data_IF_242080680033
#
_entry.id   IF_242080680033
#
_cell.length_a   1.000
_cell.length_b   1.000
_cell.length_c   1.000
_cell.angle_alpha   90.00
_cell.angle_beta   90.00
_cell.angle_gamma   90.00
#
_symmetry.space_group_name_H-M   'P 1'
#
loop_
_entity.id
_entity.type
_entity.pdbx_description
1 polymer ?
#
# COMPACT_ATOMS: atom_id res chain seq x y z
N UNK A 1 2.32 -25.42 -22.48
CA UNK A 1 2.37 -24.07 -21.83
C UNK A 1 1.79 -23.02 -23.05
N UNK A 2 2.72 -22.44 -24.19
CA UNK A 2 2.34 -21.21 -24.88
C UNK A 2 0.84 -21.33 -26.01
N UNK A 3 -0.18 -22.73 -25.75
CA UNK A 3 -1.22 -23.39 -26.01
C UNK A 3 -2.38 -22.11 -25.48
N UNK A 4 -2.14 -22.30 -24.15
CA UNK A 4 -2.91 -21.93 -22.99
C UNK A 4 -2.99 -20.47 -23.02
N UNK A 5 -1.98 -19.97 -23.17
CA UNK A 5 -1.84 -18.10 -23.52
C UNK A 5 -2.71 -17.54 -24.78
N UNK A 6 -3.24 -18.29 -25.89
CA UNK A 6 -3.41 -18.14 -26.83
C UNK A 6 -5.11 -17.46 -26.57
N UNK A 7 -4.98 -16.20 -27.04
CA UNK A 7 -6.39 -15.82 -26.78
C UNK A 7 -7.05 -15.24 -25.75
N UNK A 8 -6.07 -15.14 -24.56
CA UNK A 8 -6.39 -14.57 -23.08
C UNK A 8 -6.25 -13.01 -23.69
N UNK A 9 -6.45 -11.60 -23.61
CA UNK A 9 -6.79 -10.77 -23.33
C UNK A 9 -6.69 -10.18 -22.32
N UNK A 10 -5.78 -9.13 -22.31
CA UNK A 10 -5.14 -8.43 -20.85
C UNK A 10 -5.02 -6.88 -21.62
N UNK A 11 -6.27 -6.02 -20.70
CA UNK A 11 -6.02 -4.72 -20.28
C UNK A 11 -5.27 -4.13 -19.75
N UNK A 12 -4.70 -3.36 -20.08
CA UNK A 12 -3.65 -2.46 -19.09
C UNK A 12 -4.07 -1.03 -19.10
N UNK A 13 -3.97 0.01 -18.46
CA UNK A 13 -4.13 1.27 -18.02
C UNK A 13 -2.77 2.35 -17.27
N UNK A 14 -2.17 3.40 -17.55
CA UNK A 14 -0.97 3.31 -17.14
C UNK A 14 -1.38 4.83 -17.95
N UNK A 15 -0.64 5.60 -16.82
CA UNK A 15 -0.34 7.43 -17.90
C UNK A 15 0.67 7.48 -18.38
N UNK A 16 0.60 8.25 -19.82
CA UNK A 16 1.06 8.61 -21.04
C UNK A 16 2.49 8.84 -20.51
N UNK A 17 2.68 9.15 -19.10
CA UNK A 17 4.14 9.50 -18.81
C UNK A 17 4.85 8.46 -18.56
N UNK A 18 3.89 7.60 -17.73
CA UNK A 18 4.51 6.04 -17.36
C UNK A 18 4.74 5.19 -18.36
N UNK A 19 4.12 5.07 -19.23
CA UNK A 19 4.09 4.26 -20.23
C UNK A 19 5.36 4.63 -21.55
N UNK A 20 6.10 5.85 -21.54
CA UNK A 20 6.73 6.41 -21.94
C UNK A 20 8.07 6.11 -21.14
N UNK A 21 7.94 6.47 -19.87
CA UNK A 21 9.72 6.23 -19.28
C UNK A 21 9.87 5.27 -19.01
N UNK A 22 8.68 3.70 -18.95
CA UNK A 22 9.27 2.65 -18.82
C UNK A 22 9.54 2.03 -19.99
N UNK A 23 9.49 2.21 -21.17
CA UNK A 23 9.05 1.86 -22.65
C UNK A 23 8.13 0.64 -23.02
N UNK A 24 6.63 0.99 -22.11
CA UNK A 24 5.87 -0.26 -21.65
C UNK A 24 5.45 -0.92 -23.49
N UNK A 25 5.32 -0.30 -23.90
CA UNK A 25 5.26 -0.65 -25.57
C UNK A 25 6.20 -2.24 -26.26
N UNK A 26 7.35 -1.97 -25.37
CA UNK A 26 8.03 -3.12 -26.10
C UNK A 26 7.56 -4.06 -24.89
N UNK A 27 6.72 -4.44 -23.70
CA UNK A 27 6.23 -5.69 -23.12
C UNK A 27 5.02 -5.93 -23.63
N UNK A 28 4.00 -4.73 -24.33
CA UNK A 28 2.64 -5.03 -24.95
C UNK A 28 3.02 -5.98 -26.01
N UNK A 29 4.27 -5.81 -27.09
CA UNK A 29 4.70 -6.58 -28.08
C UNK A 29 5.69 -7.56 -27.70
N UNK A 30 6.07 -7.61 -26.59
CA UNK A 30 6.18 -9.04 -25.70
C UNK A 30 5.07 -10.20 -25.76
N UNK A 31 4.13 -9.51 -25.05
CA UNK A 31 3.02 -10.17 -25.08
C UNK A 31 2.56 -10.78 -25.83
N UNK A 32 1.66 -9.86 -26.88
CA UNK A 32 1.58 -10.21 -28.75
C UNK A 32 2.04 -11.12 -29.52
N UNK A 33 3.18 -11.30 -28.96
CA UNK A 33 4.49 -12.81 -29.44
C UNK A 33 3.86 -13.34 -28.69
N UNK A 34 3.64 -13.90 -27.77
CA UNK A 34 3.22 -15.27 -26.81
C UNK A 34 1.90 -15.36 -26.94
N UNK A 35 1.26 -14.36 -28.36
CA UNK A 35 -0.45 -14.55 -28.24
C UNK A 35 -1.52 -13.99 -27.30
N UNK A 36 -0.99 -13.58 -26.18
CA UNK A 36 -2.11 -12.73 -25.73
C UNK A 36 -2.29 -11.13 -26.62
N UNK A 37 -3.51 -11.25 -26.21
CA UNK A 37 -4.41 -9.58 -26.84
C UNK A 37 -4.07 -8.54 -25.93
N UNK A 38 -3.66 -7.53 -26.17
CA UNK A 38 -3.35 -6.77 -25.02
C UNK A 38 -4.04 -4.95 -25.76
N UNK A 39 -5.04 -4.76 -24.82
CA UNK A 39 -5.52 -3.56 -24.76
C UNK A 39 -5.13 -2.10 -23.79
N UNK A 40 -5.35 -0.79 -24.14
CA UNK A 40 -4.90 -0.61 -23.78
C UNK A 40 -6.20 0.23 -23.29
N UNK A 41 -6.77 0.39 -21.91
CA UNK A 41 -8.04 0.96 -21.80
C UNK A 41 -8.07 2.33 -21.87
N UNK A 42 -9.49 2.63 -21.78
CA UNK A 42 -9.05 4.58 -21.95
C UNK A 42 -11.07 4.59 -20.85
N UNK A 43 -10.20 4.71 -19.94
CA UNK A 43 -11.49 4.93 -18.93
C UNK A 43 -12.46 5.85 -18.67
N UNK A 44 -12.31 6.73 -20.25
CA UNK A 44 -13.61 7.38 -20.75
C UNK A 44 -14.69 7.30 -21.02
N UNK A 45 -14.10 5.98 -21.46
CA UNK A 45 -15.52 4.91 -22.27
C UNK A 45 -16.00 3.54 -20.87
N UNK A 46 -16.61 3.00 -21.03
CA UNK A 46 -17.85 2.23 -20.49
C UNK A 46 -16.41 0.71 -21.21
N UNK A 47 -16.36 0.05 -19.89
CA UNK A 47 -15.24 -1.16 -19.60
C UNK A 47 -16.08 -2.06 -20.03
N UNK A 48 -16.79 -2.20 -20.41
CA UNK A 48 -18.02 -3.32 -21.22
C UNK A 48 -17.78 -3.41 -22.23
N UNK A 49 -17.24 -2.20 -22.68
CA UNK A 49 -17.28 -2.06 -24.38
C UNK A 49 -16.13 -2.39 -24.57
N UNK A 50 -14.63 -2.68 -23.56
CA UNK A 50 -13.44 -3.03 -23.88
C UNK A 50 -12.99 -4.48 -23.54
N UNK A 51 -13.71 -4.64 -22.65
CA UNK A 51 -14.07 -6.01 -22.29
C UNK A 51 -14.28 -7.37 -23.47
N UNK A 52 -14.72 -8.70 -23.16
CA UNK A 52 -14.17 -9.79 -21.88
C UNK A 52 -12.93 -9.32 -21.92
N UNK A 53 -12.18 -9.19 -20.62
CA UNK A 53 -10.71 -9.43 -19.81
C UNK A 53 -10.57 -10.13 -19.08
N UNK A 54 -9.58 -10.98 -18.87
CA UNK A 54 -8.86 -12.12 -18.24
C UNK A 54 -7.76 -11.59 -17.14
N UNK A 55 -7.31 -10.50 -17.61
CA UNK A 55 -6.26 -9.83 -16.32
C UNK A 55 -6.43 -7.98 -16.89
N UNK A 56 -6.46 -6.87 -15.78
CA UNK A 56 -6.25 -5.67 -15.82
C UNK A 56 -4.75 -5.35 -15.37
N UNK A 57 -3.59 -4.83 -15.53
CA UNK A 57 -2.50 -4.32 -14.96
C UNK A 57 -2.69 -2.75 -15.13
N UNK A 58 -2.30 -2.47 -14.33
CA UNK A 58 -2.57 -0.95 -13.88
C UNK A 58 -1.70 -0.36 -13.17
N UNK A 59 -2.10 1.30 -12.86
CA UNK A 59 -1.27 1.95 -12.02
C UNK A 59 -2.20 3.52 -11.23
N UNK A 60 -3.11 3.23 -11.01
CA UNK A 60 -4.50 4.09 -10.63
C UNK A 60 -4.09 5.15 -9.70
N UNK A 61 -2.80 4.60 -8.73
CA UNK A 61 -2.67 5.50 -8.03
C UNK A 61 -2.89 7.07 -7.75
N UNK A 62 -2.47 7.67 -8.88
CA UNK A 62 -2.63 9.19 -8.76
C UNK A 62 -4.04 9.37 -9.35
N UNK A 63 -4.54 8.58 -9.80
CA UNK A 63 -6.60 8.90 -10.06
C UNK A 63 -6.90 8.81 -8.59
N UNK A 64 -6.76 7.62 -7.88
CA UNK A 64 -7.30 7.21 -6.52
C UNK A 64 -6.90 8.58 -5.39
N UNK A 65 -5.68 9.19 -5.76
CA UNK A 65 -5.41 10.14 -4.86
C UNK A 65 -6.32 11.61 -5.16
N UNK A 66 -6.25 12.05 -6.84
CA UNK A 66 -6.87 13.18 -7.10
C UNK A 66 -8.47 12.99 -6.85
N UNK A 67 -9.07 11.86 -6.68
CA UNK A 67 -10.46 11.19 -5.98
C UNK A 67 -11.10 12.73 -5.05
N UNK A 68 -9.65 12.74 -3.99
CA UNK A 68 -10.48 13.55 -2.49
C UNK A 68 -10.77 14.99 -3.09
N UNK A 69 -10.32 15.60 -4.62
CA UNK A 69 -10.97 17.29 -4.64
C UNK A 69 -11.30 16.95 -6.09
N UNK A 70 -11.10 15.58 -6.68
CA UNK A 70 -11.40 16.24 -8.48
C UNK A 70 -12.76 15.33 -8.57
N UNK A 71 -14.10 15.22 -8.87
CA UNK A 71 -15.24 14.52 -9.18
C UNK A 71 -14.82 13.56 -10.32
N UNK A 72 -14.40 14.02 -11.44
CA UNK A 72 -14.12 13.46 -12.95
C UNK A 72 -13.23 12.15 -12.80
N UNK A 73 -12.10 12.30 -11.49
CA UNK A 73 -11.36 11.41 -11.15
C UNK A 73 -11.70 9.82 -10.09
N UNK A 74 -13.12 10.64 -9.08
CA UNK A 74 -14.24 9.44 -8.71
C UNK A 74 -14.61 8.75 -9.49
N UNK A 75 -15.61 9.84 -10.48
CA UNK A 75 -16.10 8.90 -11.18
C UNK A 75 -15.61 7.64 -12.27
N UNK A 76 -14.21 7.70 -12.60
CA UNK A 76 -13.33 7.09 -13.64
C UNK A 76 -12.82 6.15 -12.78
N UNK A 77 -12.40 6.17 -10.91
CA UNK A 77 -11.98 5.27 -10.05
C UNK A 77 -13.10 4.36 -9.68
N UNK A 78 -14.37 5.12 -9.96
CA UNK A 78 -16.03 4.35 -9.16
C UNK A 78 -16.24 3.37 -10.71
N UNK A 79 -16.34 3.67 -11.70
CA UNK A 79 -16.42 3.13 -12.83
C UNK A 79 -15.56 1.79 -12.89
N UNK A 80 -13.98 2.24 -12.36
CA UNK A 80 -13.37 0.72 -12.32
C UNK A 80 -13.59 -0.24 -11.39
N UNK A 81 -14.25 0.24 -10.49
CA UNK A 81 -14.41 -0.54 -9.38
C UNK A 81 -15.52 -1.37 -9.76
N UNK A 82 -16.61 -0.60 -10.38
CA UNK A 82 -17.94 -1.61 -10.33
C UNK A 82 -18.16 -2.32 -11.74
N UNK A 83 -16.98 -2.70 -12.44
CA UNK A 83 -16.17 -3.17 -13.49
C UNK A 83 -15.64 -4.27 -12.85
N UNK A 84 -15.25 -3.95 -11.76
CA UNK A 84 -13.98 -5.33 -11.07
C UNK A 84 -15.22 -6.19 -10.21
N UNK A 85 -15.90 -5.30 -9.96
CA UNK A 85 -17.15 -5.64 -8.69
C UNK A 85 -18.31 -7.06 -10.09
N UNK A 86 -18.65 -6.58 -11.10
CA UNK A 86 -19.27 -7.13 -11.92
C UNK A 86 -18.57 -9.07 -12.76
N UNK A 87 -17.42 -8.25 -13.20
CA UNK A 87 -16.60 -8.86 -13.26
C UNK A 87 -15.33 -9.60 -12.46
N UNK A 88 -16.09 -11.08 -11.27
CA UNK A 88 -14.90 -11.36 -10.47
C UNK A 88 -13.68 -12.34 -11.14
N UNK A 89 -14.02 -12.84 -12.82
CA UNK A 89 -13.11 -13.21 -13.32
C UNK A 89 -12.18 -12.73 -13.90
N UNK A 90 -12.25 -11.43 -13.58
CA UNK A 90 -11.07 -10.38 -14.34
C UNK A 90 -10.30 -10.19 -13.16
N UNK A 91 -8.76 -10.91 -12.93
CA UNK A 91 -7.64 -10.44 -12.07
C UNK A 91 -7.07 -9.15 -12.73
N UNK A 92 -6.94 -8.55 -11.22
CA UNK A 92 -6.42 -7.10 -11.08
C UNK A 92 -5.18 -7.18 -10.55
N UNK A 93 -4.29 -6.66 -11.36
CA UNK A 93 -2.83 -6.14 -10.70
C UNK A 93 -2.50 -5.16 -10.66
N UNK A 94 -2.45 -4.24 -9.19
CA UNK A 94 -2.96 -5.10 -8.20
C UNK A 94 -4.54 -4.47 -7.71
N UNK A 95 -5.16 -5.49 -6.63
CA UNK A 95 -6.25 -4.85 -6.28
C UNK A 95 -6.04 -3.57 -5.50
N UNK A 96 -7.69 -2.67 -5.97
CA UNK A 96 -7.96 -2.03 -5.37
C UNK A 96 -7.76 -1.18 -3.83
N UNK A 97 -8.21 -2.91 -2.95
CA UNK A 97 -8.01 -2.31 -1.93
C UNK A 97 -6.20 -2.28 -0.97
N UNK A 98 -5.22 -2.73 -1.96
CA UNK A 98 -4.15 -2.78 -1.34
C UNK A 98 -3.60 -1.61 -2.25
N UNK A 99 -4.03 -1.13 -3.10
CA UNK A 99 -3.06 0.14 -3.52
C UNK A 99 -3.95 1.33 -2.31
N UNK A 100 -5.26 1.27 -2.21
CA UNK A 100 -5.57 2.56 -1.29
C UNK A 100 -4.62 2.05 -0.16
N UNK A 101 -4.44 0.70 0.28
CA UNK A 101 -3.71 1.13 1.67
C UNK A 101 -2.02 1.26 1.46
N UNK A 102 -1.37 0.98 0.28
CA UNK A 102 0.26 1.98 0.33
C UNK A 102 0.18 3.48 -0.40
N UNK A 103 -1.22 4.28 -0.53
CA UNK A 103 -1.37 5.56 -0.65
C UNK A 103 -1.68 5.78 0.60
N UNK A 104 -1.64 5.32 1.51
CA UNK A 104 -1.41 6.14 2.94
C UNK A 104 -0.67 5.78 3.80
N UNK A 105 0.06 6.40 3.99
CA UNK A 105 1.58 6.10 4.92
C UNK A 105 1.08 5.63 6.72
N UNK A 106 0.20 5.91 7.17
CA UNK A 106 -0.22 5.58 8.09
C UNK A 106 -0.27 3.99 8.21
N UNK A 107 -1.24 3.88 7.01
CA UNK A 107 -1.59 2.46 6.80
C UNK A 107 -0.23 1.59 6.40
N UNK A 108 0.23 2.23 5.27
CA UNK A 108 1.26 1.13 5.24
C UNK A 108 2.16 1.24 6.40
N UNK A 109 2.70 1.88 6.84
CA UNK A 109 3.48 1.71 8.40
C UNK A 109 2.64 0.92 9.42
N UNK A 110 1.72 1.07 9.83
CA UNK A 110 1.33 -0.10 10.08
C UNK A 110 1.07 -1.49 10.08
N UNK A 111 1.00 -1.42 8.32
CA UNK A 111 1.51 -2.63 7.89
C UNK A 111 3.09 -3.52 8.22
N UNK A 112 3.59 -2.24 8.13
CA UNK A 112 5.29 -2.76 8.36
C UNK A 112 5.25 -3.16 9.74
N UNK A 113 4.84 -2.35 10.34
CA UNK A 113 4.97 -2.81 12.22
C UNK A 113 4.53 -4.24 12.63
N UNK A 114 3.24 -4.72 11.81
CA UNK A 114 2.67 -6.18 11.77
C UNK A 114 3.50 -6.86 11.03
N UNK A 115 4.50 -6.51 10.50
CA UNK A 115 5.05 -7.56 9.55
C UNK A 115 6.65 -8.06 10.55
N UNK A 116 6.92 -7.11 11.05
CA UNK A 116 7.62 -7.22 12.15
C UNK A 116 7.35 -8.34 13.54
N UNK A 117 6.42 -8.01 13.92
CA UNK A 117 5.41 -8.84 14.70
C UNK A 117 5.65 -10.12 14.14
N UNK A 118 5.09 -10.20 12.83
CA UNK A 118 5.00 -11.85 12.06
C UNK A 118 6.19 -12.65 12.13
N UNK A 119 7.69 -11.74 11.62
CA UNK A 119 8.61 -11.91 11.30
C UNK A 119 9.12 -12.47 12.79
N UNK A 120 9.11 -11.85 14.03
CA UNK A 120 9.66 -12.33 15.14
C UNK A 120 8.81 -13.48 16.08
N UNK A 121 7.58 -13.58 15.90
CA UNK A 121 6.82 -14.72 16.14
C UNK A 121 7.76 -16.54 15.39
N UNK A 122 8.25 -15.73 14.20
CA UNK A 122 8.80 -17.04 12.93
C UNK A 122 9.80 -17.95 13.68
N UNK A 123 9.80 -18.98 14.74
CA UNK A 123 10.56 -20.16 14.62
C UNK A 123 10.54 -20.85 13.50
N UNK A 124 11.37 -20.54 12.42
CA UNK A 124 11.43 -21.23 11.35
C UNK A 124 11.02 -22.79 11.00
N UNK A 125 9.64 -23.12 10.01
CA UNK A 125 9.04 -23.84 9.79
C UNK A 125 7.95 -23.68 9.10
N UNK A 126 7.98 -24.39 7.88
CA UNK A 126 7.46 -23.95 6.57
C UNK A 126 5.62 -24.30 6.60
N UNK A 127 5.17 -23.80 7.97
CA UNK A 127 4.01 -24.38 8.20
C UNK A 127 2.90 -22.70 7.94
N UNK A 128 1.88 -23.47 6.64
CA UNK A 128 1.32 -22.37 6.23
C UNK A 128 0.52 -21.39 6.83
N UNK A 129 0.32 -22.32 8.30
CA UNK A 129 -1.38 -22.33 9.55
C UNK A 129 -0.96 -20.71 10.42
N UNK A 130 0.17 -20.65 10.35
CA UNK A 130 0.53 -19.34 10.87
C UNK A 130 0.79 -17.67 10.16
N UNK A 131 0.31 -17.92 8.50
CA UNK A 131 0.46 -17.47 7.84
C UNK A 131 -0.98 -16.58 7.73
N UNK A 132 -1.99 -17.84 7.74
CA UNK A 132 -3.33 -17.22 8.13
C UNK A 132 -3.81 -16.52 9.55
N UNK A 133 -3.09 -16.73 10.37
CA UNK A 133 -3.09 -15.78 11.67
C UNK A 133 -2.87 -14.44 11.03
N UNK A 134 -1.28 -13.92 10.18
CA UNK A 134 -1.20 -12.90 10.13
C UNK A 134 -2.38 -12.68 8.50
N UNK A 135 -3.17 -13.22 7.71
CA UNK A 135 -4.16 -12.88 7.07
C UNK A 135 -5.14 -12.45 7.43
N UNK A 136 -5.99 -13.07 8.99
CA UNK A 136 -6.69 -12.70 9.36
C UNK A 136 -7.08 -11.22 10.42
N UNK A 137 -5.64 -10.75 10.65
CA UNK A 137 -5.40 -9.92 11.57
C UNK A 137 -4.94 -8.81 10.48
N UNK A 138 -4.66 -9.06 9.01
CA UNK A 138 -4.82 -7.63 8.10
C UNK A 138 -6.25 -7.69 7.34
N UNK A 139 -7.36 -8.98 7.22
CA UNK A 139 -8.04 -8.76 6.65
C UNK A 139 -9.33 -10.02 7.36
N UNK A 140 -9.98 -9.45 8.36
CA UNK A 140 -11.10 -10.22 9.49
C UNK A 140 -12.15 -11.22 8.20
N UNK A 141 -12.26 -11.15 6.78
CA UNK A 141 -13.03 -11.35 6.12
C UNK A 141 -13.12 -12.38 5.24
N UNK A 142 -11.97 -13.10 5.64
CA UNK A 142 -10.98 -14.09 4.80
C UNK A 142 -11.65 -15.53 6.04
N UNK A 143 -11.75 -15.69 7.31
CA UNK A 143 -12.08 -16.95 7.94
C UNK A 143 -13.77 -17.08 8.23
N UNK A 144 -13.89 -17.46 7.00
CA UNK A 144 -15.25 -18.25 6.62
C UNK A 144 -16.11 -18.51 5.55
N UNK A 145 -16.86 -19.30 5.31
CA UNK A 145 -17.31 -19.99 3.82
C UNK A 145 -17.90 -18.61 2.96
N UNK A 146 -17.88 -18.42 1.68
CA UNK A 146 -18.50 -17.74 0.96
C UNK A 146 -20.24 -17.40 1.58
N UNK A 147 -20.29 -16.43 1.93
CA UNK A 147 -21.95 -16.22 1.71
C UNK A 147 -21.98 -14.48 1.30
N UNK A 148 -22.49 -14.21 0.28
CA UNK A 148 -22.70 -13.58 -0.07
C UNK A 148 -23.83 -12.86 0.06
N UNK A 149 -23.97 -11.51 0.77
CA UNK A 149 -24.76 -10.27 0.71
C UNK A 149 -24.52 -9.38 1.71
N UNK A 150 -24.64 -7.81 1.86
CA UNK A 150 -24.43 -7.10 2.70
C UNK A 150 -22.99 -6.15 2.78
N UNK A 151 -23.79 -4.62 2.30
CA UNK A 151 -22.70 -3.28 2.82
C UNK A 151 -21.54 -3.70 3.54
N UNK A 152 -20.39 -3.41 3.08
CA UNK A 152 -19.39 -3.26 3.91
C UNK A 152 -19.41 -1.84 4.82
N UNK A 153 -19.77 -1.94 5.87
CA UNK A 153 -20.08 -1.18 7.25
C UNK A 153 -18.14 -1.22 7.29
N UNK A 154 -17.40 0.00 7.04
CA UNK A 154 -16.04 -0.28 7.79
C UNK A 154 -16.14 0.57 9.34
N UNK A 155 -16.02 -0.56 10.89
CA UNK A 155 -15.87 -0.18 11.60
C UNK A 155 -14.40 -0.13 12.20
N UNK A 156 -14.15 1.37 12.98
CA UNK A 156 -12.84 1.75 13.28
C UNK A 156 -11.91 0.55 14.14
N UNK A 157 -11.43 -0.16 13.87
CA UNK A 157 -10.86 -1.06 14.36
C UNK A 157 -9.38 -0.60 15.42
N UNK A 158 -9.53 0.37 16.66
CA UNK A 158 -9.30 0.24 17.83
C UNK A 158 -9.29 -0.42 18.46
N UNK A 159 -8.29 -0.88 19.37
CA UNK A 159 -8.48 -1.63 20.46
C UNK A 159 -9.05 -3.56 19.69
N UNK A 160 -7.41 -3.86 19.84
CA UNK A 160 -7.65 -5.37 19.99
C UNK A 160 -6.73 -5.58 21.12
N UNK A 161 -7.42 -6.60 22.05
CA UNK A 161 -6.53 -6.85 23.30
C UNK A 161 -5.27 -7.51 23.32
N UNK A 162 -3.79 -7.09 23.89
CA UNK A 162 -2.96 -7.88 23.65
C UNK A 162 -3.29 -9.07 24.64
N UNK A 163 -3.24 -10.63 24.13
CA UNK A 163 -3.69 -11.57 25.27
C UNK A 163 -2.72 -11.87 25.75
N UNK A 164 -2.68 -11.63 26.81
CA UNK A 164 -1.53 -11.74 28.30
C UNK A 164 -1.98 -13.17 28.72
N UNK A 165 -1.26 -14.83 28.64
CA UNK A 165 -1.55 -15.69 29.24
C UNK A 165 -1.23 -17.10 28.39
N UNK A 166 -0.19 -17.75 28.39
CA UNK A 166 -0.23 -18.93 28.62
C UNK A 166 0.82 -19.58 29.84
N UNK A 167 0.91 -20.36 30.50
CA UNK A 167 1.45 -20.46 31.80
C UNK A 167 2.68 -21.73 31.56
N UNK A 168 3.50 -22.28 31.40
CA UNK A 168 4.73 -23.76 32.05
C UNK A 168 4.51 -24.59 30.84
N UNK A 169 5.89 -24.81 30.08
CA UNK A 169 6.04 -26.08 29.78
C UNK A 169 6.34 -26.24 28.37
N UNK A 170 8.14 -26.41 27.98
CA UNK A 170 9.21 -26.53 27.53
C UNK A 170 9.92 -24.74 26.65
N UNK A 171 10.43 -24.45 26.88
CA UNK A 171 11.44 -23.53 26.48
C UNK A 171 12.07 -24.12 25.11
N UNK A 172 10.78 -23.95 24.13
CA UNK A 172 11.44 -23.82 22.91
C UNK A 172 12.57 -22.73 22.40
N UNK A 173 13.08 -22.06 22.55
CA UNK A 173 13.44 -20.56 22.24
C UNK A 173 13.35 -20.39 21.10
N UNK A 174 11.94 -19.36 20.74
CA UNK A 174 12.09 -18.58 19.93
C UNK A 174 12.68 -17.36 19.69
N UNK A 175 13.47 -17.92 18.55
CA UNK A 175 14.33 -17.36 17.84
C UNK A 175 14.07 -15.60 17.69
N UNK A 176 13.90 -14.94 18.74
CA UNK A 176 13.07 -13.55 17.64
C UNK A 176 14.11 -13.01 16.51
N UNK A 177 13.46 -12.77 15.22
CA UNK A 177 13.97 -12.13 14.04
C UNK A 177 14.63 -11.28 14.39
N UNK A 178 15.22 -10.99 15.24
CA UNK A 178 16.14 -9.44 15.32
C UNK A 178 16.70 -8.45 14.13
N UNK A 179 16.68 -8.99 12.76
CA UNK A 179 17.01 -8.43 11.82
C UNK A 179 16.08 -7.44 10.99
N UNK A 180 14.85 -7.47 11.42
CA UNK A 180 14.36 -6.09 11.20
C UNK A 180 13.82 -5.54 12.05
N UNK A 181 13.35 -4.05 11.88
CA UNK A 181 12.52 -3.01 12.37
C UNK A 181 11.92 -2.35 11.96
N UNK A 182 10.76 -1.61 12.82
CA UNK A 182 9.48 -0.51 12.26
C UNK A 182 10.40 0.85 12.90
N UNK A 183 10.80 1.52 12.63
CA UNK A 183 11.15 2.41 13.29
C UNK A 183 10.13 3.14 13.40
N UNK A 184 9.71 3.60 14.98
CA UNK A 184 8.72 4.21 15.24
C UNK A 184 8.51 5.17 14.93
N UNK A 185 6.87 5.37 14.81
CA UNK A 185 6.27 6.20 13.83
C UNK A 185 4.60 6.54 14.41
N UNK A 186 4.31 7.95 14.52
CA UNK A 186 2.80 8.24 14.68
C UNK A 186 2.59 9.44 13.80
N UNK A 187 1.33 9.87 13.66
CA UNK A 187 0.25 10.69 12.63
C UNK A 187 -0.15 11.59 13.92
N UNK A 188 0.36 13.12 13.16
CA UNK A 188 0.17 14.26 13.85
C UNK A 188 -1.17 14.81 12.55
N UNK A 189 -2.12 15.57 13.35
CA UNK A 189 -3.57 15.75 12.68
C UNK A 189 -3.29 17.04 12.87
N UNK A 190 -2.99 17.47 13.60
CA UNK A 190 -3.00 19.27 14.50
C UNK A 190 -1.45 19.50 14.58
N UNK A 191 -1.58 20.84 14.36
CA UNK A 191 -0.09 21.96 14.75
C UNK A 191 -0.17 21.76 16.31
N UNK A 192 1.66 21.48 16.30
CA UNK A 192 2.38 21.16 17.24
C UNK A 192 1.87 22.38 18.45
N UNK A 193 1.57 21.93 19.51
CA UNK A 193 1.71 22.99 20.77
C UNK A 193 2.45 22.36 21.67
N UNK A 194 2.45 22.65 23.27
CA UNK A 194 2.94 22.87 24.20
C UNK A 194 3.14 21.26 24.44
N UNK A 195 2.10 19.82 24.54
CA UNK A 195 2.09 18.85 24.98
C UNK A 195 2.62 18.30 23.54
N UNK A 196 2.77 18.77 22.73
CA UNK A 196 2.99 18.04 21.32
C UNK A 196 4.45 17.50 21.78
N UNK A 197 5.27 17.44 22.30
CA UNK A 197 6.86 16.99 22.40
C UNK A 197 6.13 15.52 23.83
N UNK A 198 5.10 16.02 24.84
CA UNK A 198 5.75 14.46 25.46
C UNK A 198 4.59 13.55 24.82
N UNK A 199 3.05 14.03 24.31
CA UNK A 199 2.97 12.77 22.96
C UNK A 199 3.80 11.89 22.21
N UNK A 200 5.07 12.65 21.35
CA UNK A 200 5.68 12.28 20.62
C UNK A 200 6.94 11.16 21.90
N UNK A 201 7.36 11.93 22.53
CA UNK A 201 8.28 11.09 23.33
C UNK A 201 7.26 9.51 24.31
N UNK A 202 6.10 9.54 24.23
CA UNK A 202 5.07 8.56 24.78
C UNK A 202 5.45 7.45 23.88
N UNK A 203 5.10 8.13 22.62
CA UNK A 203 5.36 7.28 21.08
C UNK A 203 6.67 6.31 20.84
N UNK A 204 7.32 6.96 21.66
CA UNK A 204 8.89 6.38 21.39
C UNK A 204 9.63 7.18 20.16
N UNK A 205 8.99 8.64 19.80
CA UNK A 205 9.58 9.07 18.79
C UNK A 205 10.73 10.09 19.20
N UNK A 206 12.21 10.14 19.14
CA UNK A 206 13.02 10.80 19.02
C UNK A 206 13.56 11.44 18.43
N UNK A 207 14.68 12.67 18.64
CA UNK A 207 15.38 13.24 17.95
C UNK A 207 16.27 12.55 17.04
N UNK A 208 17.28 12.75 15.82
CA UNK A 208 16.03 13.52 14.78
C UNK A 208 15.18 12.59 14.65
N UNK A 209 14.09 13.05 13.91
CA UNK A 209 12.88 12.01 13.43
C UNK A 209 12.35 13.09 11.87
N UNK A 210 11.90 12.44 10.95
CA UNK A 210 11.66 12.78 9.73
C UNK A 210 10.29 12.86 9.31
N UNK A 211 9.38 13.78 9.27
CA UNK A 211 8.49 14.42 8.65
C UNK A 211 8.05 14.04 7.30
N UNK A 212 6.99 13.11 7.02
CA UNK A 212 6.36 12.90 5.40
C UNK A 212 4.95 12.95 5.62
N UNK A 213 4.36 13.67 4.13
CA UNK A 213 3.02 13.84 3.93
C UNK A 213 2.32 12.69 4.36
N UNK A 214 0.89 12.57 4.58
CA UNK A 214 -0.19 11.33 5.02
C UNK A 214 0.00 10.42 3.40
N UNK A 215 0.09 11.07 2.55
CA UNK A 215 -0.15 10.46 1.22
C UNK A 215 1.94 10.92 0.32
N UNK A 216 1.57 9.49 -0.22
CA UNK A 216 2.48 8.81 -0.35
C UNK A 216 3.33 9.67 -1.37
N UNK A 217 2.91 10.92 -2.21
CA UNK A 217 2.88 11.10 -3.90
C UNK A 217 3.54 12.57 -3.56
N UNK A 218 3.53 13.22 -2.36
CA UNK A 218 3.84 14.69 -2.57
C UNK A 218 4.79 15.12 -2.19
N UNK A 219 5.97 13.96 -1.75
CA UNK A 219 7.35 13.30 -1.96
C UNK A 219 8.19 14.98 -0.90
N UNK A 220 7.67 15.69 -0.33
CA UNK A 220 7.69 16.58 -0.01
C UNK A 220 8.23 15.83 1.79
N UNK A 221 9.56 16.41 2.49
CA UNK A 221 9.96 16.01 3.87
C UNK A 221 10.82 17.15 4.64
N UNK A 222 10.77 16.57 5.85
CA UNK A 222 11.30 17.08 6.50
C UNK A 222 12.07 16.77 7.53
N UNK A 223 13.57 17.47 8.08
CA UNK A 223 13.48 16.16 9.34
C UNK A 223 14.06 17.34 10.62
N UNK A 224 13.57 17.25 11.66
CA UNK A 224 13.73 17.74 12.68
C UNK A 224 14.82 17.14 13.53
N UNK A 225 15.35 18.52 14.51
CA UNK A 225 15.83 18.02 15.19
C UNK A 225 16.03 18.29 16.66
N UNK A 226 15.35 19.48 17.10
CA UNK A 226 15.18 19.84 18.37
C UNK A 226 13.33 19.77 18.90
N UNK A 227 13.32 19.88 19.98
CA UNK A 227 11.94 20.73 20.25
C UNK A 227 11.76 22.15 19.92
N UNK A 228 12.64 23.03 19.71
CA UNK A 228 12.38 24.67 19.05
C UNK A 228 11.81 24.68 17.27
N UNK A 229 12.04 23.10 16.78
CA UNK A 229 11.61 23.01 15.54
C UNK A 229 10.20 22.79 15.05
N UNK A 230 9.61 22.00 16.40
CA UNK A 230 8.53 21.86 16.44
C UNK A 230 7.47 22.51 15.62
N UNK A 231 7.27 24.07 15.60
CA UNK A 231 6.51 24.82 14.74
C UNK A 231 6.68 24.36 13.03
N UNK A 232 7.95 24.28 12.82
CA UNK A 232 8.37 23.81 11.69
C UNK A 232 7.37 23.13 10.72
N UNK A 233 6.75 22.10 11.67
CA UNK A 233 5.94 20.79 11.15
C UNK A 233 4.89 20.91 10.70
N UNK A 234 4.27 20.38 9.82
CA UNK A 234 3.13 21.01 9.22
C UNK A 234 2.22 19.83 8.82
N UNK A 235 1.10 19.81 9.51
CA UNK A 235 0.18 18.76 10.45
C UNK A 235 -0.83 19.23 8.88
N UNK A 236 -1.76 17.88 8.44
CA UNK A 236 -1.70 16.12 8.58
C UNK A 236 -0.26 15.89 8.22
N UNK A 237 0.29 15.12 8.62
CA UNK A 237 1.71 14.21 8.70
C UNK A 237 1.85 13.32 9.37
N UNK A 238 3.13 12.48 9.11
CA UNK A 238 3.48 11.43 9.58
C UNK A 238 4.49 11.42 9.97
N UNK A 239 5.41 11.45 11.59
CA UNK A 239 6.54 11.66 12.16
C UNK A 239 7.39 10.11 11.87
N UNK A 240 8.35 10.09 11.77
CA UNK A 240 8.99 8.79 12.08
C UNK A 240 10.44 8.73 12.40
N UNK A 241 11.03 8.00 13.33
CA UNK A 241 12.30 8.42 13.60
C UNK A 241 12.91 8.03 12.57
N UNK A 242 14.42 8.79 12.92
CA UNK A 242 15.72 8.68 11.65
C UNK A 242 16.33 7.53 12.25
N UNK A 243 16.90 7.07 11.40
CA UNK A 243 17.45 5.95 11.38
C UNK A 243 18.62 6.05 11.01
N UNK A 244 20.51 6.23 11.13
CA UNK A 244 21.15 6.08 10.51
C UNK A 244 21.71 5.04 9.88
N UNK A 245 21.86 5.50 8.67
CA UNK A 245 22.14 4.38 7.32
C UNK A 245 23.17 4.27 6.45
N UNK A 246 24.25 5.27 6.81
CA UNK A 246 25.57 4.90 5.79
C UNK A 246 25.23 6.03 4.45
N UNK A 247 23.57 7.01 4.47
CA UNK A 247 23.89 7.35 3.16
C UNK A 247 23.33 6.10 1.82
N UNK A 248 23.01 4.99 2.55
CA UNK A 248 22.52 4.16 1.55
C UNK A 248 21.20 3.62 1.10
N UNK A 249 20.57 3.70 0.22
CA UNK A 249 18.85 3.43 0.58
C UNK A 249 19.19 1.88 -0.55
N UNK A 250 18.24 1.13 -0.17
CA UNK A 250 17.90 -0.53 -0.91
C UNK A 250 16.67 -0.54 -1.51
N UNK A 251 16.24 -0.16 -2.61
CA UNK A 251 14.95 -0.28 -3.06
C UNK A 251 15.27 -1.54 -3.68
N UNK A 252 14.30 -2.24 -3.29
CA UNK A 252 13.92 -3.38 -3.61
C UNK A 252 12.82 -3.66 -4.53
N UNK A 253 12.87 -4.27 -5.67
CA UNK A 253 11.53 -4.16 -6.81
C UNK A 253 11.04 -5.02 -7.00
N UNK A 254 9.85 -5.73 -6.62
CA UNK A 254 8.79 -6.71 -6.21
C UNK A 254 8.56 -6.97 -7.83
N UNK A 255 8.28 -8.10 -8.79
CA UNK A 255 7.28 -8.39 -9.87
C UNK A 255 7.02 -9.91 -10.03
N UNK A 256 5.76 -10.13 -8.95
CA UNK A 256 5.31 -11.59 -8.73
C UNK A 256 6.28 -11.97 -7.87
N UNK A 257 6.85 -13.67 -8.09
CA UNK A 257 8.07 -13.86 -7.11
C UNK A 257 9.16 -13.45 -6.76
N UNK A 258 9.87 -13.05 -8.12
CA UNK A 258 11.12 -12.29 -8.72
C UNK A 258 11.11 -10.52 -7.99
N UNK A 259 12.40 -10.51 -7.14
CA UNK A 259 12.84 -9.45 -6.79
C UNK A 259 14.25 -8.80 -6.76
N UNK A 260 14.42 -7.60 -7.36
CA UNK A 260 15.45 -7.51 -7.24
C UNK A 260 15.68 -5.77 -6.22
N UNK A 261 17.65 -5.92 -5.86
CA UNK A 261 17.69 -5.12 -5.06
C UNK A 261 18.55 -4.10 -5.92
N UNK A 262 18.07 -2.56 -6.14
CA UNK A 262 18.97 -1.55 -6.36
C UNK A 262 19.36 -0.62 -5.59
N UNK A 263 20.86 -0.63 -5.24
CA UNK A 263 21.40 0.57 -4.63
C UNK A 263 20.96 1.75 -4.84
N UNK A 264 20.85 3.09 -4.06
CA UNK A 264 20.80 4.71 -4.35
C UNK A 264 20.65 5.05 -3.56
N UNK A 265 21.39 6.29 -3.57
CA UNK A 265 21.77 7.58 -2.92
C UNK A 265 20.81 7.65 -1.84
N UNK A 266 20.88 8.12 -0.27
CA UNK A 266 20.36 8.19 0.07
C UNK A 266 20.84 9.28 1.44
N UNK A 267 19.93 9.94 2.18
CA UNK A 267 20.30 10.81 3.55
C UNK A 267 21.27 10.56 4.37
N UNK A 268 21.93 11.73 4.39
CA UNK A 268 23.65 10.95 5.44
C UNK A 268 22.92 10.75 6.64
N UNK A 269 24.13 10.56 7.36
CA UNK A 269 23.99 10.39 9.12
C UNK A 269 24.14 11.41 9.59
N UNK A 270 23.20 11.91 10.86
CA UNK A 270 22.78 13.11 11.82
C UNK A 270 23.43 12.11 13.40
N UNK A 271 23.88 13.23 14.27
CA UNK A 271 24.24 13.18 15.28
C UNK A 271 22.57 12.44 16.28
N UNK A 272 22.52 11.56 17.31
CA UNK A 272 21.66 10.82 17.69
C UNK A 272 21.11 12.06 18.99
N UNK A 273 20.43 11.98 18.80
CA UNK A 273 19.61 13.16 20.07
C UNK A 273 19.30 14.39 19.32
N UNK A 274 18.77 15.41 20.23
CA UNK A 274 18.34 17.24 19.95
C UNK A 274 19.82 17.55 19.69
N UNK A 275 19.88 18.57 18.24
CA UNK A 275 21.12 19.31 17.96
C UNK A 275 20.43 20.83 17.69
N UNK A 276 21.62 21.45 17.89
CA UNK A 276 21.12 22.78 17.51
C UNK A 276 21.23 22.94 15.90
N UNK A 277 20.78 22.50 15.46
CA UNK A 277 20.84 22.93 13.63
C UNK A 277 19.47 23.01 13.69
N UNK A 278 19.08 23.73 12.20
CA UNK A 278 17.90 23.97 11.74
C UNK A 278 17.26 22.34 10.61
N UNK A 279 16.02 22.87 10.69
CA UNK A 279 15.55 21.75 9.98
C UNK A 279 15.87 21.56 8.81
N UNK A 280 15.63 20.19 8.20
CA UNK A 280 16.01 20.46 6.93
C UNK A 280 15.02 19.88 6.07
N UNK A 281 14.63 20.64 5.13
CA UNK A 281 13.09 20.54 3.93
C UNK A 281 13.65 19.94 2.48
N UNK A 282 13.41 18.97 2.06
CA UNK A 282 13.48 18.62 0.91
C UNK A 282 12.53 17.82 -0.19
N UNK A 283 12.50 17.52 -0.95
CA UNK A 283 11.88 16.43 -1.54
C UNK A 283 12.65 15.67 -2.14
N UNK A 284 11.78 14.47 -1.93
CA UNK A 284 12.54 12.99 -1.76
C UNK A 284 13.29 12.64 -2.99
N UNK A 285 12.59 12.95 -4.15
CA UNK A 285 13.13 12.64 -5.48
C UNK A 285 14.55 13.32 -5.49
N UNK A 286 14.90 14.69 -4.97
CA UNK A 286 16.23 15.17 -4.84
C UNK A 286 17.13 14.64 -4.46
N UNK A 287 17.13 13.53 -3.27
CA UNK A 287 18.04 13.00 -2.63
C UNK A 287 18.17 11.16 -3.02
N UNK A 288 17.40 11.18 -3.71
CA UNK A 288 17.43 9.36 -3.90
C UNK A 288 17.19 8.99 -5.16
N UNK A 289 17.29 9.60 -6.21
CA UNK A 289 17.44 9.07 -7.60
C UNK A 289 18.97 8.88 -7.92
N UNK A 290 18.71 8.11 -9.04
CA UNK A 290 20.42 7.58 -8.92
C UNK A 290 21.69 8.57 -9.85
N UNK A 291 20.77 9.63 -10.10
CA UNK A 291 21.84 10.89 -10.25
C UNK A 291 22.13 12.19 -9.23
N UNK A 292 21.97 11.65 -8.31
CA UNK A 292 21.24 13.10 -7.05
C UNK A 292 22.88 12.82 -6.46
N UNK A 293 23.09 14.15 -6.56
CA UNK A 293 24.10 14.29 -5.78
C UNK A 293 24.02 15.66 -4.95
N UNK A 294 23.70 16.21 -3.43
CA UNK A 294 23.78 16.63 -2.75
C UNK A 294 24.34 16.99 -1.37
N UNK A 295 25.01 17.81 -1.14
CA UNK A 295 25.08 17.95 0.67
C UNK A 295 24.58 17.12 1.61
N UNK A 296 23.09 16.75 0.93
CA UNK A 296 22.06 15.80 1.95
C UNK A 296 22.21 14.06 1.77
N UNK A 297 22.97 13.88 0.88
CA UNK A 297 23.27 12.46 0.27
C UNK A 297 24.90 12.41 0.33
N UNK A 298 25.54 13.00 0.53
CA UNK A 298 26.98 13.34 0.46
C UNK A 298 27.69 12.02 1.33
N UNK A 299 28.54 10.89 1.12
CA UNK A 299 29.06 9.96 2.02
C UNK A 299 30.34 10.17 2.54
N UNK A 300 30.36 11.34 2.74
CA UNK A 300 31.79 12.26 3.32
C UNK A 300 31.79 12.13 4.33
N UNK A 301 31.22 11.67 5.44
CA UNK A 301 31.18 11.65 6.85
C UNK A 301 30.75 9.77 7.57
N UNK A 302 30.88 8.95 6.05
CA UNK A 302 30.77 7.33 6.07
C UNK A 302 31.89 6.77 6.70
N UNK A 303 32.43 6.52 7.56
CA UNK A 303 33.86 5.32 8.16
C UNK A 303 33.26 4.03 7.94
N UNK A 304 34.33 3.70 6.67
CA UNK A 304 33.98 2.31 6.25
C UNK A 304 32.73 1.61 5.14
N UNK A 305 32.86 0.70 4.82
CA UNK A 305 32.22 -0.19 4.17
C UNK A 305 30.41 0.08 4.56
N UNK A 306 29.48 0.48 3.93
CA UNK A 306 28.26 0.09 4.47
C UNK A 306 27.44 -1.54 4.46
N UNK A 307 26.96 -1.60 5.43
CA UNK A 307 25.85 -2.92 5.43
C UNK A 307 24.98 -3.17 4.64
N UNK A 308 25.13 -4.36 3.64
CA UNK A 308 24.62 -4.74 2.52
C UNK A 308 23.15 -5.67 3.10
N UNK A 309 22.09 -5.23 2.68
CA UNK A 309 20.87 -6.65 3.10
C UNK A 309 20.92 -7.76 2.51
N UNK A 310 20.11 -8.50 3.13
CA UNK A 310 20.17 -9.69 3.77
C UNK A 310 19.16 -10.69 2.68
N UNK A 311 19.88 -10.97 1.96
CA UNK A 311 18.76 -11.96 0.39
C UNK A 311 17.73 -12.37 1.80
N UNK A 312 17.93 -13.08 2.30
CA UNK A 312 16.72 -14.17 2.93
C UNK A 312 15.88 -13.14 3.72
N UNK A 313 16.30 -12.07 4.55
CA UNK A 313 15.23 -11.03 5.24
C UNK A 313 14.31 -10.18 4.09
N UNK A 314 15.15 -9.94 2.71
CA UNK A 314 14.48 -9.31 1.81
C UNK A 314 13.32 -10.46 1.01
N UNK A 315 13.68 -11.57 1.09
CA UNK A 315 12.60 -12.53 0.54
C UNK A 315 11.54 -13.11 1.76
N UNK A 316 11.74 -12.82 2.82
CA UNK A 316 10.75 -13.35 3.53
C UNK A 316 9.92 -12.24 3.64
N UNK A 317 10.47 -10.72 3.77
CA UNK A 317 9.50 -9.10 3.99
C UNK A 317 9.03 -9.26 2.34
N UNK A 318 9.38 -9.55 1.35
CA UNK A 318 8.58 -9.30 0.09
C UNK A 318 7.93 -10.60 0.11
N UNK A 319 7.47 -11.89 0.25
CA UNK A 319 6.67 -12.58 0.33
C UNK A 319 5.56 -12.07 1.71
N UNK A 320 5.95 -11.66 3.02
CA UNK A 320 4.86 -11.57 3.78
C UNK A 320 4.10 -10.69 3.29
N UNK A 321 4.77 -9.46 2.25
CA UNK A 321 3.70 -8.31 1.86
C UNK A 321 2.93 -8.41 1.10
N UNK A 322 3.23 -9.28 -0.15
CA UNK A 322 2.60 -10.28 -1.05
C UNK A 322 1.16 -10.99 -0.33
N UNK A 323 1.22 -11.73 0.18
CA UNK A 323 0.28 -12.89 1.29
C UNK A 323 -0.65 -11.82 2.05
N UNK A 324 0.31 -10.49 2.18
CA UNK A 324 -0.48 -10.02 3.31
C UNK A 324 -1.61 -8.93 2.39
N UNK A 325 -0.82 -8.17 1.49
CA UNK A 325 -2.08 -7.25 0.15
C UNK A 325 -2.41 -7.84 -0.90
N UNK A 326 -1.72 -8.64 -1.26
CA UNK A 326 -2.32 -9.52 -2.09
C UNK A 326 -1.80 -8.45 -3.39
N UNK A 327 -0.52 -7.91 -3.36
CA UNK A 327 0.11 -7.45 -4.37
C UNK A 327 1.44 -7.69 -5.04
N UNK A 328 1.55 -7.74 -6.25
CA UNK A 328 2.56 -8.80 -6.81
C UNK A 328 3.50 -7.07 -7.53
N UNK A 329 3.30 -5.89 -7.85
CA UNK A 329 4.15 -4.91 -8.95
C UNK A 329 4.30 -3.94 -7.88
N UNK A 330 5.73 -4.29 -6.65
CA UNK A 330 5.64 -2.96 -5.50
C UNK A 330 7.20 -2.68 -5.36
N UNK A 331 7.02 -1.97 -5.03
CA UNK A 331 8.77 -1.36 -4.35
C UNK A 331 8.75 -1.50 -2.87
N UNK A 332 9.43 -1.90 -2.30
CA UNK A 332 10.37 -1.30 -0.55
C UNK A 332 11.79 -0.74 -0.72
N UNK A 333 11.50 0.36 -0.13
CA UNK A 333 12.28 1.16 0.49
C UNK A 333 13.08 0.43 1.48
N UNK A 334 14.62 -0.18 1.37
CA UNK A 334 14.95 -0.92 2.71
C UNK A 334 16.19 0.41 3.40
N UNK A 335 16.47 0.45 4.71
CA UNK A 335 17.85 1.42 5.01
C UNK A 335 18.20 0.17 6.05
N UNK A 336 19.35 0.07 6.14
CA UNK A 336 20.41 -0.91 7.50
C UNK A 336 20.73 -0.12 8.23
N UNK A 337 20.66 -0.16 9.65
CA UNK A 337 20.53 0.34 10.45
C UNK A 337 22.19 0.56 10.90
N UNK A 338 22.76 1.49 10.70
CA UNK A 338 24.14 1.49 11.27
C UNK A 338 24.55 1.08 12.42
N UNK A 339 23.84 1.31 13.36
CA UNK A 339 24.06 0.79 15.31
C UNK A 339 23.71 -0.79 15.23
N UNK A 340 22.10 -1.11 14.58
CA UNK A 340 22.14 -2.57 15.03
C UNK A 340 22.12 -3.48 13.68
N UNK A 341 22.69 -3.08 12.42
CA UNK A 341 22.21 -3.86 11.32
C UNK A 341 20.93 -4.40 11.23
N UNK A 342 19.65 -3.92 11.31
CA UNK A 342 18.47 -4.03 10.71
C UNK A 342 18.06 -3.67 9.87
N UNK A 343 16.96 -3.82 9.35
CA UNK A 343 16.44 -4.15 7.91
C UNK A 343 15.21 -2.97 8.31
N UNK A 344 15.00 -2.12 8.03
CA UNK A 344 14.30 -0.81 8.44
C UNK A 344 13.47 -0.92 6.80
N UNK A 345 12.21 -0.92 6.90
CA UNK A 345 11.54 -0.73 5.80
C UNK A 345 11.26 0.75 6.20
N UNK A 346 11.14 1.52 5.17
CA UNK A 346 10.89 2.81 5.61
C UNK A 346 9.71 3.42 4.16
N UNK A 347 9.75 2.81 3.58
CA UNK A 347 8.32 3.01 2.39
C UNK A 347 7.41 1.92 1.37
N UNK A 348 6.52 1.90 0.85
CA UNK A 348 6.25 0.66 0.23
C UNK A 348 5.63 1.29 -1.16
N UNK A 349 6.12 1.16 -2.54
CA UNK A 349 5.09 1.80 -3.17
C UNK A 349 4.56 0.71 -4.47
N UNK A 350 3.47 1.23 -4.43
CA UNK A 350 2.84 0.14 -6.00
C UNK A 350 3.55 0.43 -7.19
N UNK A 351 3.28 -0.26 -7.69
CA UNK A 351 3.95 -0.93 -9.24
C UNK A 351 5.22 1.25 -9.40
N UNK A 352 6.28 0.87 -9.23
CA UNK A 352 6.88 1.72 -9.06
C UNK A 352 8.19 1.86 -10.38
N UNK A 353 8.87 2.61 -10.85
CA UNK A 353 9.54 2.67 -12.40
C UNK A 353 10.40 1.73 -12.74
N UNK A 354 10.79 0.67 -11.70
CA UNK A 354 11.70 -0.32 -11.86
C UNK A 354 13.03 0.05 -12.75
N UNK A 355 13.70 1.22 -12.22
CA UNK A 355 15.02 1.63 -13.00
C UNK A 355 15.92 0.87 -12.69
N UNK A 356 16.99 0.16 -12.95
CA UNK A 356 17.81 -0.48 -12.38
C UNK A 356 17.25 -2.07 -12.48
N UNK A 357 16.42 -2.29 -12.75
CA UNK A 357 15.62 -3.93 -13.16
C UNK A 357 16.18 -4.60 -14.57
N UNK A 358 17.32 -5.21 -15.12
CA UNK A 358 17.38 -5.57 -16.46
C UNK A 358 16.20 -6.30 -16.64
N UNK A 359 15.48 -7.27 -16.11
CA UNK A 359 14.80 -8.31 -17.09
C UNK A 359 13.41 -7.79 -16.64
N UNK A 360 13.07 -6.77 -16.07
CA UNK A 360 11.21 -6.40 -15.50
C UNK A 360 10.52 -6.92 -16.57
N UNK A 361 10.68 -6.75 -17.73
CA UNK A 361 9.54 -7.50 -18.99
C UNK A 361 9.42 -8.70 -18.62
N UNK A 362 10.65 -9.51 -18.79
CA UNK A 362 10.35 -11.34 -18.72
C UNK A 362 9.89 -11.15 -17.26
N UNK A 363 10.18 -10.85 -16.12
CA UNK A 363 9.37 -10.91 -15.21
C UNK A 363 8.11 -10.94 -15.01
N UNK A 364 7.43 -9.94 -15.29
CA UNK A 364 6.24 -9.12 -15.68
C UNK A 364 5.52 -10.45 -16.67
N UNK A 365 5.99 -10.30 -17.67
CA UNK A 365 5.66 -11.61 -18.45
C UNK A 365 5.63 -13.21 -17.80
N UNK A 366 6.17 -13.47 -17.16
CA UNK A 366 6.52 -14.83 -16.05
C UNK A 366 5.04 -14.44 -15.28
N UNK A 367 4.79 -13.73 -14.27
CA UNK A 367 4.19 -12.95 -13.72
C UNK A 367 2.79 -13.54 -13.95
N UNK A 368 2.54 -12.34 -14.94
CA UNK A 368 1.32 -12.53 -15.90
C UNK A 368 0.89 -13.84 -16.61
N UNK A 369 2.32 -14.29 -16.56
CA UNK A 369 1.90 -15.81 -17.48
C UNK A 369 1.30 -16.95 -16.13
N UNK A 370 1.74 -16.88 -15.15
CA UNK A 370 0.90 -17.50 -14.10
C UNK A 370 -0.24 -17.28 -13.47
N UNK A 371 -0.35 -16.41 -13.44
CA UNK A 371 -1.91 -15.49 -12.61
C UNK A 371 -2.70 -16.10 -14.26
N UNK A 372 -2.44 -15.91 -15.10
CA UNK A 372 -3.30 -16.48 -16.41
C UNK A 372 -3.30 -17.97 -16.29
N UNK A 373 -2.54 -19.26 -16.41
CA UNK A 373 -2.51 -20.28 -15.73
C UNK A 373 -3.32 -20.92 -14.57
N UNK A 374 -2.89 -20.46 -13.18
CA UNK A 374 -3.76 -20.33 -11.98
C UNK A 374 -5.26 -20.54 -12.43
N UNK A 375 -5.18 -19.16 -13.33
CA UNK A 375 -7.10 -19.19 -13.89
C UNK A 375 -8.03 -20.71 -14.50
N UNK A 376 -6.60 -20.82 -15.32
CA UNK A 376 -7.29 -21.95 -16.67
C UNK A 376 -7.34 -23.52 -15.31
N UNK A 377 -6.81 -23.96 -14.23
CA UNK A 377 -6.90 -24.63 -13.94
C UNK A 377 -8.39 -24.69 -12.74
N UNK A 378 -8.40 -23.67 -12.41
CA UNK A 378 -9.35 -23.53 -11.57
C UNK A 378 -10.94 -23.74 -12.34
N UNK A 379 -10.81 -23.36 -13.77
CA UNK A 379 -11.77 -23.15 -14.43
C UNK A 379 -11.77 -24.40 -14.81
N UNK A 380 -11.37 -25.27 -15.31
CA UNK A 380 -11.56 -26.80 -15.19
C UNK A 380 -11.96 -28.12 -14.04
N UNK A 381 -11.63 -27.30 -12.85
CA UNK A 381 -11.49 -28.25 -11.83
C UNK A 381 -12.97 -28.20 -11.57
N UNK A 382 -14.14 -27.29 -11.71
CA UNK A 382 -15.58 -27.12 -11.62
C UNK A 382 -16.49 -27.67 -12.29
N UNK A 383 -16.06 -28.63 -13.32
CA UNK A 383 -16.88 -28.93 -14.54
C UNK A 383 -17.44 -30.50 -13.87
N UNK A 384 -16.17 -31.15 -13.00
CA UNK A 384 -16.04 -32.35 -12.88
C UNK A 384 -16.92 -32.97 -11.39
N UNK A 385 -17.44 -32.17 -10.65
CA UNK A 385 -18.65 -32.41 -9.19
C UNK A 385 -19.79 -33.05 -9.51
N UNK A 386 -20.12 -34.08 -9.30
CA UNK A 386 -21.53 -34.33 -9.19
C UNK A 386 -21.82 -33.85 -8.09
N UNK A 387 -22.62 -33.26 -7.12
CA UNK A 387 -22.43 -33.27 -5.07
C UNK A 387 -23.05 -35.04 -5.09
N UNK A 388 -22.77 -35.66 -3.91
CA UNK A 388 -23.50 -36.99 -3.78
C UNK A 388 -24.59 -36.35 -2.54
N UNK A 389 -25.85 -36.98 -3.13
CA UNK A 389 -27.11 -36.71 -2.15
C UNK A 389 -26.41 -37.23 -1.14
N UNK A 390 -26.52 -36.56 0.30
CA UNK A 390 -26.71 -37.26 1.68
C UNK A 390 -27.96 -36.25 1.98
N UNK A 391 -28.53 -37.29 2.82
CA UNK A 391 -29.74 -37.55 3.30
C UNK A 391 -30.19 -36.76 4.59
N UNK A 392 -31.31 -36.14 4.82
CA UNK A 392 -31.84 -35.77 6.14
C UNK A 392 -31.75 -36.46 6.74
N UNK A 393 -31.54 -36.08 8.28
CA UNK A 393 -31.26 -36.58 9.76
C UNK A 393 -31.63 -35.16 10.32
N UNK A 394 -33.05 -35.40 11.00
CA UNK A 394 -34.08 -34.39 11.96
C UNK A 394 -33.51 -34.59 13.58
N UNK A 395 -33.44 -33.42 14.13
CA UNK A 395 -33.74 -33.32 15.70
C UNK A 395 -33.00 -31.87 15.58
N UNK A 396 -33.89 -31.22 16.81
CA UNK A 396 -35.45 -31.39 17.48
C UNK A 396 -35.39 -30.49 18.64
N UNK A 397 -35.85 -29.32 18.34
CA UNK A 397 -36.32 -28.49 19.32
C UNK A 397 -35.19 -27.09 19.91
N UNK A 398 -36.22 -25.96 19.86
CA UNK A 398 -35.89 -24.64 20.54
C UNK A 398 -36.05 -24.10 21.67
N UNK A 399 -35.48 -22.86 22.29
CA UNK A 399 -35.36 -22.26 23.53
C UNK A 399 -35.43 -20.70 23.12
N UNK A 400 -35.96 -20.39 23.66
CA UNK A 400 -37.09 -19.35 23.83
C UNK A 400 -35.82 -17.98 24.84
N UNK A 401 -35.95 -16.88 24.78
CA UNK A 401 -35.45 -15.50 25.32
C UNK A 401 -35.80 -15.94 26.58
N UNK A 402 -34.86 -14.93 27.82
CA UNK A 402 -34.87 -14.53 28.97
C UNK A 402 -33.61 -13.85 29.06
N UNK A 403 -33.34 -12.86 29.55
CA UNK A 403 -34.00 -11.40 29.96
C UNK A 403 -33.29 -11.15 31.30
N UNK A 404 -32.20 -10.03 31.54
CA UNK A 404 -32.34 -9.31 32.38
C UNK A 404 -30.79 -8.48 33.00
N UNK A 405 -31.27 -7.48 33.10
CA UNK A 405 -30.17 -6.54 33.73
C UNK A 405 -28.69 -6.16 33.72
N UNK A 406 -27.70 -5.05 33.10
CA UNK A 406 -27.90 -4.04 33.25
C UNK A 406 -27.49 -3.32 34.45
N UNK A 407 -25.88 -2.99 34.82
CA UNK A 407 -24.83 -1.96 35.14
C UNK A 407 -24.24 -1.26 34.83
N UNK A 408 -24.85 -0.38 34.47
CA UNK A 408 -23.99 0.97 34.08
C UNK A 408 -22.30 1.25 34.36
N UNK A 409 -21.86 1.70 33.37
CA UNK A 409 -20.70 2.72 33.24
C UNK A 409 -20.48 2.87 31.74
N UNK A 410 -21.12 3.60 30.60
CA UNK A 410 -20.72 3.57 29.91
C UNK A 410 -20.01 5.47 29.65
N UNK A 411 -18.90 5.73 29.08
CA UNK A 411 -18.63 7.19 28.74
C UNK A 411 -18.65 7.13 26.82
N UNK A 412 -19.45 7.57 26.00
CA UNK A 412 -19.51 7.67 24.82
C UNK A 412 -18.60 8.96 24.57
N UNK A 413 -17.98 8.13 23.11
CA UNK A 413 -17.46 8.82 21.93
C UNK A 413 -18.58 9.43 21.07
N UNK A 414 -18.23 10.36 20.57
CA UNK A 414 -19.23 11.56 19.76
C UNK A 414 -18.18 11.04 18.31
N UNK A 415 -19.18 10.60 17.54
CA UNK A 415 -18.83 10.75 16.17
C UNK A 415 -20.21 11.62 15.46
N UNK A 416 -19.95 12.56 14.78
CA UNK A 416 -21.01 13.58 14.62
C UNK A 416 -22.01 13.04 13.31
N UNK A 417 -22.99 12.97 13.87
CA UNK A 417 -24.57 12.62 12.80
C UNK A 417 -24.73 14.36 12.36
N UNK A 418 -24.97 13.83 11.27
CA UNK A 418 -25.77 15.61 10.30
C UNK A 418 -27.05 14.77 9.97
N UNK A 419 -27.89 15.48 10.45
CA UNK A 419 -29.16 15.22 10.45
C UNK A 419 -30.22 15.32 8.84
N UNK A 420 -31.29 14.68 8.58
CA UNK A 420 -31.74 13.80 7.56
C UNK A 420 -32.77 15.26 7.19
N UNK A 421 -32.86 15.23 5.82
CA UNK A 421 -34.46 15.80 4.97
C UNK A 421 -35.28 16.05 5.53
N UNK A 422 -35.99 17.15 5.57
CA UNK A 422 -37.28 17.50 5.10
C UNK A 422 -37.42 17.78 3.62
N UNK A 423 -38.48 17.15 2.93
CA UNK A 423 -38.75 17.20 1.77
C UNK A 423 -40.84 17.87 1.67
N UNK A 424 -40.31 18.59 0.59
CA UNK A 424 -41.61 19.54 -0.06
C UNK A 424 -41.62 19.40 -1.37
N UNK A 425 -42.47 19.01 -2.40
CA UNK A 425 -42.11 18.18 -3.27
C UNK A 425 -43.27 19.35 -4.25
N UNK A 426 -43.05 18.43 -5.87
CA UNK A 426 -43.52 19.08 -7.06
C UNK A 426 -43.62 20.52 -7.28
N UNK A 427 -43.05 21.50 -8.79
CA UNK A 427 -43.93 21.37 -9.83
C UNK A 427 -42.72 21.80 -10.83
N UNK A 428 -43.49 21.44 -12.03
CA UNK A 428 -43.10 21.36 -13.59
C UNK A 428 -42.43 23.00 -14.25
N UNK A 429 -41.96 23.25 -15.54
CA UNK A 429 -42.07 23.94 -16.24
C UNK A 429 -40.87 25.40 -16.25
N UNK A 430 -39.77 24.88 -17.71
CA UNK A 430 -39.30 26.17 -18.24
C UNK A 430 -38.61 27.62 -17.64
N UNK A 431 -37.34 27.66 -18.43
CA UNK A 431 -37.06 28.58 -19.20
C UNK A 431 -35.54 28.66 -19.78
N UNK A 432 -35.05 28.93 -20.94
CA UNK A 432 -34.20 29.10 -21.27
C UNK A 432 -32.93 30.57 -21.12
N UNK A 433 -31.90 30.06 -21.47
CA UNK A 433 -30.78 30.81 -21.61
C UNK A 433 -29.73 31.54 -21.03
N UNK A 434 -28.66 31.04 -20.79
CA UNK A 434 -27.26 32.21 -20.94
C UNK A 434 -26.11 31.45 -21.67
N UNK A 435 -25.88 32.01 -22.91
CA UNK A 435 -24.73 31.62 -23.79
C UNK A 435 -23.39 32.28 -23.17
N UNK A 436 -22.13 31.46 -23.92
CA UNK A 436 -20.82 32.27 -23.98
C UNK A 436 -19.92 32.38 -23.08
N UNK A 437 -18.72 32.22 -22.14
CA UNK A 437 -17.79 32.46 -23.10
C UNK A 437 -16.29 31.52 -22.82
N UNK A 438 -15.91 30.73 -23.32
CA UNK A 438 -14.91 30.58 -23.49
C UNK A 438 -13.51 31.46 -24.27
N UNK A 439 -12.28 31.46 -22.88
CA UNK A 439 -11.25 31.84 -23.71
C UNK A 439 -9.77 31.57 -23.09
N UNK A 440 -9.63 30.82 -24.07
CA UNK A 440 -7.70 30.58 -23.16
C UNK A 440 -6.63 31.64 -23.42
N UNK A 441 -5.97 31.53 -22.42
CA UNK A 441 -4.55 32.27 -22.08
C UNK A 441 -3.52 31.18 -22.45
N UNK A 442 -2.77 31.55 -23.69
CA UNK A 442 -1.57 31.03 -23.90
C UNK A 442 -0.26 32.07 -23.21
N UNK A 443 1.17 31.95 -23.06
CA UNK A 443 1.36 32.65 -21.97
C UNK A 443 2.41 33.34 -23.20
N UNK A 444 3.12 34.59 -22.19
CA UNK A 444 4.06 35.75 -22.84
C UNK A 444 5.23 35.64 -22.02
N UNK A 445 6.28 35.16 -23.18
CA UNK A 445 7.48 35.35 -22.94
C UNK A 445 8.24 37.13 -23.25
N UNK A 446 9.09 37.83 -21.79
CA UNK A 446 9.79 38.54 -22.42
C UNK A 446 11.07 38.89 -21.56
N UNK A 447 12.50 38.44 -21.24
CA UNK A 447 13.57 39.04 -22.39
C UNK A 447 14.32 40.11 -21.30
N UNK A 448 15.34 39.07 -21.25
CA UNK A 448 16.27 40.40 -20.91
C UNK A 448 16.54 41.91 -20.88
N UNK A 449 16.95 41.92 -19.39
CA UNK A 449 18.15 43.49 -19.36
C UNK A 449 19.27 42.91 -18.11
#
# INVERSE_FOLDING_TARGET
>A
MQTLLKGRRVGYWLSEKKIKKMNFLVFVDMCRKRGIEMVQLDLSRPLEEQGPLDVIIHKLADLILADQNDTQALLLVQSVQDYIDTHPETVVLDPLPAIRTLLDRCKSYQLIRRLEDCMKDSGWTEDDAKLEKCQSMWCPSRNGAFNRKGALQFQSIVDVPILKGMTSGTMIGVLIDERICSPPFMVLRSECGTDTLKHIQKHGITFPFICKTPNSNSHEMAIIFSEEDLKDVKPPCVIQNFINHDAVLYKVYVVGEAYYVVERPSIRNFPSGPAERKPIFFHSHDVSKPECASDLNSRANVEGVSRVPIDEVIREISRCLRRALDVSLFGIDIIISNQTGQHAVIDINAFPGYEGVPEFFDDLLSHLTSVLQERAFENTSVVGGQPPAAALADCGKPCMLLGNEANTWIVEGDCVKWGGNQGLGCDSEVSANFQQHCVSAIPTKASSQ
#
